data_IF_816268556135
#
_entry.id   IF_816268556135
#
_cell.length_a   1.000
_cell.length_b   1.000
_cell.length_c   1.000
_cell.angle_alpha   90.00
_cell.angle_beta   90.00
_cell.angle_gamma   90.00
#
_symmetry.space_group_name_H-M   'P 1'
#
loop_
_entity.id
_entity.type
_entity.pdbx_description
1 polymer ?
#
# COMPACT_ATOMS: atom_id res chain seq x y z
N UNK A 1 -15.64 2.72 17.15
CA UNK A 1 -14.38 1.94 18.29
C UNK A 1 -14.82 0.89 18.10
N UNK A 2 -15.96 0.06 18.59
CA UNK A 2 -16.28 -1.40 18.74
C UNK A 2 -15.55 -2.31 17.75
N UNK A 3 -16.28 -1.95 16.42
CA UNK A 3 -15.28 -2.83 15.02
C UNK A 3 -13.88 -2.51 14.85
N UNK A 4 -12.95 -1.38 15.07
CA UNK A 4 -11.94 -1.01 15.62
C UNK A 4 -10.81 -2.08 16.26
N UNK A 5 -11.83 -1.94 17.62
CA UNK A 5 -11.29 -3.54 18.80
C UNK A 5 -11.78 -4.80 18.17
N UNK A 6 -12.69 -4.83 17.53
CA UNK A 6 -12.63 -6.69 16.91
C UNK A 6 -11.52 -6.68 16.11
N UNK A 7 -11.75 -5.73 15.02
CA UNK A 7 -10.44 -6.60 14.32
C UNK A 7 -8.88 -6.63 14.74
N UNK A 8 -8.46 -5.61 15.75
CA UNK A 8 -7.41 -5.74 16.23
C UNK A 8 -7.54 -7.26 17.26
N UNK A 9 -8.61 -7.37 18.30
CA UNK A 9 -8.70 -8.54 18.58
C UNK A 9 -8.40 -9.90 18.34
N UNK A 10 -9.15 -9.81 16.98
CA UNK A 10 -8.80 -10.79 15.83
C UNK A 10 -7.60 -10.58 15.07
N UNK A 11 -6.65 -9.64 14.96
CA UNK A 11 -5.39 -9.52 14.26
C UNK A 11 -4.36 -10.15 15.32
N UNK A 12 -4.69 -9.47 16.78
CA UNK A 12 -3.64 -10.15 17.63
C UNK A 12 -4.11 -11.69 18.12
N UNK A 13 -5.43 -12.07 18.08
CA UNK A 13 -5.38 -13.90 18.35
C UNK A 13 -4.91 -14.30 16.97
N UNK A 14 -5.18 -13.83 15.60
CA UNK A 14 -4.33 -14.59 14.47
C UNK A 14 -3.03 -14.58 15.01
N UNK A 15 -2.02 -13.61 15.11
CA UNK A 15 -0.49 -13.72 15.48
C UNK A 15 -0.33 -14.83 16.57
N UNK A 16 -1.15 -14.82 17.23
CA UNK A 16 -0.65 -15.87 18.23
C UNK A 16 -0.85 -16.96 18.06
N UNK A 17 -2.50 -17.65 17.31
CA UNK A 17 -2.30 -19.31 16.67
C UNK A 17 -1.36 -19.09 15.44
N UNK A 18 -1.09 -18.64 14.72
CA UNK A 18 -0.19 -18.65 13.53
C UNK A 18 1.24 -18.72 14.27
N UNK A 19 1.70 -18.25 15.41
CA UNK A 19 2.76 -18.51 16.19
C UNK A 19 2.79 -19.92 16.91
N UNK A 20 1.56 -19.99 16.94
CA UNK A 20 1.36 -21.92 17.78
C UNK A 20 1.40 -22.94 16.54
N UNK A 21 1.22 -22.66 15.14
CA UNK A 21 1.39 -23.15 14.36
C UNK A 21 -0.31 -23.73 13.67
N UNK A 22 -1.29 -22.92 14.55
CA UNK A 22 -2.41 -23.34 13.96
C UNK A 22 -3.00 -22.20 12.77
N UNK A 23 -2.86 -22.44 11.67
CA UNK A 23 -3.17 -21.49 10.32
C UNK A 23 -3.62 -22.37 9.55
N UNK A 24 -4.52 -21.62 8.76
CA UNK A 24 -5.61 -22.25 7.09
C UNK A 24 -4.08 -22.58 6.10
N UNK A 25 -2.82 -22.36 6.55
CA UNK A 25 -2.04 -22.62 5.71
C UNK A 25 -1.98 -22.49 3.86
N UNK A 26 -2.97 -21.10 3.65
CA UNK A 26 -3.10 -20.19 2.76
C UNK A 26 -2.66 -19.14 2.44
N UNK A 27 -1.57 -18.91 1.36
CA UNK A 27 -0.80 -17.45 1.28
C UNK A 27 -1.94 -16.10 1.44
N UNK A 28 -1.64 -15.20 2.34
CA UNK A 28 -2.20 -14.17 2.68
C UNK A 28 -3.55 -14.53 3.27
N UNK A 29 -4.15 -15.53 3.37
CA UNK A 29 -5.45 -15.80 4.34
C UNK A 29 -4.75 -17.12 5.30
N UNK A 30 -3.77 -16.76 6.05
CA UNK A 30 -3.15 -18.18 6.91
C UNK A 30 -4.24 -17.83 8.21
N UNK A 31 -4.72 -16.72 8.48
CA UNK A 31 -5.38 -16.81 9.86
C UNK A 31 -6.72 -17.92 9.82
N UNK A 32 -6.80 -18.53 11.27
CA UNK A 32 -7.73 -19.72 11.01
C UNK A 32 -9.23 -19.12 10.76
N UNK A 33 -10.06 -19.60 10.11
CA UNK A 33 -11.46 -19.10 9.84
C UNK A 33 -12.64 -18.58 11.15
N UNK A 34 -11.98 -18.99 12.29
CA UNK A 34 -12.79 -19.07 13.42
C UNK A 34 -12.13 -17.67 13.85
N UNK A 35 -10.94 -17.26 13.94
CA UNK A 35 -10.65 -15.66 14.52
C UNK A 35 -10.70 -14.97 13.14
N UNK A 36 -10.86 -15.27 11.99
CA UNK A 36 -11.72 -14.52 11.09
C UNK A 36 -13.08 -13.57 10.94
N UNK A 37 -13.77 -14.37 11.93
CA UNK A 37 -15.03 -14.18 12.05
C UNK A 37 -15.31 -12.33 13.49
N UNK A 38 -14.33 -12.23 13.86
CA UNK A 38 -14.04 -11.45 14.43
C UNK A 38 -13.76 -9.97 13.20
N UNK A 39 -13.08 -10.71 12.66
CA UNK A 39 -12.52 -9.36 12.10
C UNK A 39 -13.64 -8.98 10.63
N UNK A 40 -14.22 -9.73 10.07
CA UNK A 40 -15.88 -9.46 10.07
C UNK A 40 -16.30 -9.02 10.30
N UNK A 41 -16.49 -9.01 11.54
CA UNK A 41 -17.85 -8.62 12.67
C UNK A 41 -17.10 -7.26 12.54
N UNK A 42 -15.78 -6.94 12.66
CA UNK A 42 -15.33 -5.39 12.93
C UNK A 42 -15.64 -4.21 11.22
N UNK A 43 -15.48 -5.46 10.31
CA UNK A 43 -15.58 -4.72 9.09
C UNK A 43 -17.37 -4.56 9.04
N UNK A 44 -18.18 -5.46 9.70
CA UNK A 44 -19.59 -4.97 9.69
C UNK A 44 -19.95 -3.74 10.42
N UNK A 45 -19.13 -3.32 11.49
CA UNK A 45 -19.50 -2.24 12.56
C UNK A 45 -19.12 -1.78 12.11
N UNK A 46 -18.01 -1.49 10.89
CA UNK A 46 -17.50 0.17 10.66
C UNK A 46 -18.39 0.69 8.96
N UNK A 47 -18.63 -0.34 8.54
CA UNK A 47 -19.27 -0.13 7.25
C UNK A 47 -20.74 0.59 7.37
N UNK A 48 -21.28 -0.07 8.50
CA UNK A 48 -22.93 0.78 9.05
C UNK A 48 -23.21 1.79 8.88
N UNK A 49 -22.18 2.16 10.20
CA UNK A 49 -22.52 3.61 10.04
C UNK A 49 -21.80 4.50 9.21
N UNK A 50 -20.68 4.22 8.46
CA UNK A 50 -19.66 4.55 7.01
C UNK A 50 -21.11 4.97 6.10
N UNK A 51 -21.85 3.70 5.77
CA UNK A 51 -23.13 3.67 4.70
C UNK A 51 -24.16 4.65 5.37
N UNK A 52 -24.44 4.65 6.78
CA UNK A 52 -25.57 5.55 7.35
C UNK A 52 -25.38 6.96 6.93
N UNK A 53 -23.95 7.37 7.20
CA UNK A 53 -23.53 8.36 6.71
C UNK A 53 -23.48 8.72 5.49
N UNK A 54 -22.88 7.49 4.71
CA UNK A 54 -23.33 8.61 3.27
C UNK A 54 -24.45 8.50 2.88
N UNK A 55 -25.46 7.73 3.32
CA UNK A 55 -26.88 7.81 3.07
C UNK A 55 -27.42 8.95 2.96
N UNK A 56 -26.93 10.04 4.64
CA UNK A 56 -27.54 11.02 5.11
C UNK A 56 -26.69 12.19 4.91
N UNK A 57 -25.98 12.04 4.13
CA UNK A 57 -25.28 13.11 3.75
C UNK A 57 -25.94 14.29 2.81
N UNK A 58 -25.47 15.69 3.36
CA UNK A 58 -25.75 17.00 2.98
C UNK A 58 -25.50 17.66 1.54
N UNK A 59 -24.72 17.17 1.10
CA UNK A 59 -23.72 17.23 -0.30
C UNK A 59 -24.27 16.32 -1.20
N UNK A 60 -24.73 16.54 -2.47
CA UNK A 60 -24.97 15.98 -3.55
C UNK A 60 -24.11 15.54 -4.30
N UNK A 61 -23.17 15.62 -4.68
CA UNK A 61 -21.89 14.82 -4.90
C UNK A 61 -20.66 14.76 -4.01
N UNK A 62 -20.36 13.28 -4.17
CA UNK A 62 -19.18 12.58 -3.24
C UNK A 62 -17.81 13.27 -4.09
N UNK A 63 -17.00 13.49 -3.37
CA UNK A 63 -15.26 13.82 -3.50
C UNK A 63 -14.86 11.94 -3.58
N UNK A 64 -13.74 12.22 -4.97
CA UNK A 64 -13.41 10.76 -5.24
C UNK A 64 -12.96 10.25 -4.12
N UNK A 65 -12.20 10.92 -3.28
CA UNK A 65 -11.48 9.82 -1.97
C UNK A 65 -12.90 9.19 -1.37
N UNK A 66 -13.91 9.43 -1.05
CA UNK A 66 -15.03 8.82 -0.53
C UNK A 66 -15.31 7.95 -1.39
N UNK A 67 -15.61 7.83 -2.76
CA UNK A 67 -15.54 6.60 -3.30
C UNK A 67 -14.30 5.68 -3.01
N UNK A 68 -13.33 6.25 -3.53
CA UNK A 68 -12.12 5.39 -2.95
C UNK A 68 -12.03 4.54 -1.50
N UNK A 69 -12.06 5.17 -0.50
CA UNK A 69 -12.71 4.92 0.96
C UNK A 69 -13.82 3.49 1.15
N UNK A 70 -15.01 4.10 0.50
CA UNK A 70 -15.91 2.94 1.05
C UNK A 70 -16.35 2.03 -0.46
N UNK A 71 -15.26 1.91 -1.22
CA UNK A 71 -15.54 0.97 -1.85
C UNK A 71 -14.25 -0.18 -1.77
N UNK A 72 -13.26 0.62 -0.93
CA UNK A 72 -12.25 -0.29 0.21
C UNK A 72 -12.64 -1.00 1.16
N UNK A 73 -13.42 -0.67 1.61
CA UNK A 73 -14.53 -1.13 2.94
C UNK A 73 -15.31 -1.97 2.54
N UNK A 74 -16.01 -1.92 1.46
CA UNK A 74 -17.23 -3.39 1.11
C UNK A 74 -16.10 -4.32 0.04
N UNK A 75 -14.92 -3.97 -0.64
CA UNK A 75 -14.46 -4.62 -1.17
C UNK A 75 -13.51 -5.66 -0.04
N UNK A 76 -12.96 -5.15 0.50
CA UNK A 76 -12.09 -5.90 1.57
C UNK A 76 -13.18 -7.22 2.52
N UNK A 77 -14.10 -6.56 3.13
CA UNK A 77 -14.99 -7.21 3.59
C UNK A 77 -15.47 -8.52 2.83
N UNK A 78 -15.74 -8.36 1.34
CA UNK A 78 -16.55 -9.71 0.69
C UNK A 78 -15.06 -10.10 -0.22
N UNK A 79 -14.29 -9.47 0.09
CA UNK A 79 -13.02 -10.43 -0.64
C UNK A 79 -12.59 -11.74 0.80
N UNK A 80 -12.41 -10.92 1.92
CA UNK A 80 -12.22 -11.99 2.70
C UNK A 80 -13.25 -13.01 2.88
N UNK A 81 -14.39 -12.14 2.95
CA UNK A 81 -15.33 -13.53 3.32
C UNK A 81 -15.32 -14.99 2.32
N UNK A 82 -15.09 -14.35 0.72
CA UNK A 82 -14.99 -15.38 0.04
C UNK A 82 -13.69 -16.01 0.01
N UNK A 83 -12.55 -15.39 0.36
CA UNK A 83 -11.27 -16.31 0.12
C UNK A 83 -11.37 -17.09 1.45
N UNK A 84 -12.04 -16.75 2.11
CA UNK A 84 -12.21 -17.85 3.55
C UNK A 84 -13.34 -18.61 4.31
N UNK A 85 -14.01 -19.07 2.81
CA UNK A 85 -15.42 -19.91 2.71
C UNK A 85 -14.88 -21.51 3.23
N UNK A 86 -14.53 -21.86 4.54
CA UNK A 86 -14.16 -22.96 4.40
C UNK A 86 -14.71 -24.16 4.00
N UNK A 87 -14.09 -25.20 3.53
CA UNK A 87 -14.19 -26.41 2.73
C UNK A 87 -14.72 -26.12 1.00
N UNK A 88 -15.17 -25.16 1.45
CA UNK A 88 -15.41 -24.36 -0.29
C UNK A 88 -14.27 -24.78 -1.50
N UNK A 89 -13.73 -24.09 -0.95
CA UNK A 89 -12.44 -23.93 -2.26
C UNK A 89 -11.44 -25.27 -2.05
N UNK A 90 -11.10 -25.97 -3.09
CA UNK A 90 -10.11 -27.14 -2.99
C UNK A 90 -9.34 -27.12 -4.32
N UNK A 91 -8.25 -27.77 -4.21
CA UNK A 91 -7.16 -28.01 -5.35
C UNK A 91 -6.85 -26.83 -6.11
N UNK A 92 -6.52 -26.96 -7.11
CA UNK A 92 -6.65 -25.57 -8.43
C UNK A 92 -7.82 -24.88 -8.12
N UNK A 93 -9.04 -25.39 -7.67
CA UNK A 93 -10.09 -23.59 -6.94
C UNK A 93 -9.25 -23.34 -6.10
N UNK A 94 -8.50 -23.60 -5.13
CA UNK A 94 -7.98 -22.87 -4.37
C UNK A 94 -6.93 -22.27 -4.23
N UNK A 95 -6.20 -22.41 -5.23
CA UNK A 95 -4.91 -22.40 -5.57
C UNK A 95 -5.12 -20.36 -6.49
N UNK A 96 -6.71 -20.80 -6.90
CA UNK A 96 -6.89 -19.37 -7.93
C UNK A 96 -7.98 -18.64 -6.96
N UNK A 97 -8.96 -19.10 -6.11
CA UNK A 97 -9.28 -18.25 -4.92
C UNK A 97 -8.39 -17.60 -4.12
N UNK A 98 -6.94 -17.90 -4.15
CA UNK A 98 -6.24 -17.65 -2.89
C UNK A 98 -5.51 -16.53 -3.52
N UNK A 99 -5.24 -16.64 -4.86
CA UNK A 99 -4.31 -15.63 -5.53
C UNK A 99 -5.23 -14.15 -6.29
N UNK A 100 -6.47 -14.51 -6.17
CA UNK A 100 -7.66 -13.75 -6.88
C UNK A 100 -8.01 -12.84 -5.55
N UNK A 101 -7.93 -13.53 -3.89
CA UNK A 101 -8.16 -12.47 -2.77
C UNK A 101 -6.58 -11.66 -2.66
N UNK A 102 -5.55 -12.68 -2.57
CA UNK A 102 -4.21 -12.43 -2.40
C UNK A 102 -3.64 -11.07 -3.11
N UNK A 103 -4.07 -10.84 -4.45
CA UNK A 103 -3.84 -9.88 -5.39
C UNK A 103 -4.58 -8.75 -4.77
N UNK A 104 -6.09 -9.19 -5.11
CA UNK A 104 -7.02 -8.11 -4.67
C UNK A 104 -6.96 -7.35 -3.38
N UNK A 105 -6.46 -7.76 -1.86
CA UNK A 105 -6.47 -7.47 -0.97
C UNK A 105 -5.13 -6.22 -1.09
N UNK A 106 -4.54 -6.22 -2.01
CA UNK A 106 -3.47 -5.16 -2.31
C UNK A 106 -4.10 -4.02 -3.14
N UNK A 107 -4.81 -4.74 -4.40
CA UNK A 107 -5.75 -3.65 -5.48
C UNK A 107 -6.79 -3.08 -4.83
N UNK A 108 -7.63 -3.54 -4.64
CA UNK A 108 -8.91 -3.21 -4.14
C UNK A 108 -9.04 -3.10 -2.29
N UNK A 109 -7.90 -2.93 -1.85
CA UNK A 109 -8.18 -2.56 -0.36
C UNK A 109 -6.82 -1.43 0.01
N UNK A 110 -6.04 -2.13 -0.26
CA UNK A 110 -4.90 -1.42 0.12
C UNK A 110 -4.53 0.18 -0.94
N UNK A 111 -5.16 -0.54 -2.21
CA UNK A 111 -4.48 0.66 -3.39
C UNK A 111 -5.61 1.88 -3.26
N UNK A 112 -6.69 1.39 -2.78
CA UNK A 112 -8.28 2.22 -3.06
C UNK A 112 -7.39 3.07 -1.45
N UNK A 113 -7.44 2.75 -0.67
CA UNK A 113 -7.44 3.16 0.69
C UNK A 113 -6.39 4.48 0.93
N UNK A 114 -4.77 4.15 -0.35
CA UNK A 114 -3.66 4.97 -0.32
C UNK A 114 -3.91 6.03 -1.26
N UNK A 115 -4.41 5.45 -2.69
CA UNK A 115 -4.75 6.92 -3.16
C UNK A 115 -6.17 7.73 -3.11
N UNK A 116 -7.30 7.37 -2.39
CA UNK A 116 -8.03 7.96 -1.56
C UNK A 116 -7.35 8.58 -0.68
N UNK A 117 -6.62 8.44 -0.03
CA UNK A 117 -5.69 8.85 1.14
C UNK A 117 -4.94 10.36 0.33
N UNK A 118 -4.35 10.64 -0.62
CA UNK A 118 -3.35 10.80 -1.77
C UNK A 118 -4.84 11.96 -2.40
N UNK A 119 -5.59 11.86 -2.70
CA UNK A 119 -6.33 12.60 -3.21
C UNK A 119 -7.73 13.06 -2.13
N UNK A 120 -7.34 12.79 -0.87
CA UNK A 120 -8.18 13.64 0.44
C UNK A 120 -6.82 14.53 0.87
N UNK A 121 -5.78 14.40 1.01
CA UNK A 121 -4.27 14.91 2.23
C UNK A 121 -3.89 16.00 1.27
N UNK A 122 -3.62 15.22 0.01
CA UNK A 122 -2.36 16.39 -1.30
C UNK A 122 -2.93 17.74 -1.68
N UNK A 123 -4.28 17.78 -1.78
CA UNK A 123 -5.14 19.07 -1.91
C UNK A 123 -4.92 19.86 -0.90
N UNK A 124 -5.76 19.18 0.34
CA UNK A 124 -5.77 20.08 1.48
C UNK A 124 -4.21 20.45 1.94
N UNK A 125 -3.33 20.02 1.96
CA UNK A 125 -1.87 20.32 2.08
C UNK A 125 -1.50 21.55 1.74
N UNK A 126 -1.92 21.41 0.22
CA UNK A 126 -0.98 22.48 -0.87
C UNK A 126 -1.94 23.63 -0.98
N UNK A 127 -3.74 23.38 -0.32
CA UNK A 127 -4.16 24.80 -0.32
C UNK A 127 -5.24 25.09 -1.54
N UNK A 128 -4.81 23.52 -2.23
CA UNK A 128 -5.30 23.55 -4.03
C UNK A 128 -6.68 22.38 -4.40
N UNK A 129 -7.44 22.27 -4.89
CA UNK A 129 -8.11 21.41 -5.92
C UNK A 129 -7.56 20.84 -6.24
N UNK A 130 -7.83 19.38 -6.67
CA UNK A 130 -7.32 18.38 -7.90
C UNK A 130 -7.55 18.88 -9.23
N UNK A 131 -6.81 18.84 -10.07
CA UNK A 131 -6.42 19.39 -11.35
C UNK A 131 -7.58 19.29 -12.51
N UNK A 132 -8.23 17.98 -12.33
CA UNK A 132 -8.90 16.80 -13.04
C UNK A 132 -10.51 16.11 -12.29
N UNK A 133 -11.35 16.47 -11.92
CA UNK A 133 -12.17 15.28 -11.54
C UNK A 133 -12.69 14.61 -12.00
N UNK A 134 -12.73 14.51 -13.55
CA UNK A 134 -12.86 13.62 -14.61
C UNK A 134 -11.35 12.37 -14.08
N UNK A 135 -10.45 13.19 -14.68
CA UNK A 135 -9.58 11.90 -14.52
C UNK A 135 -9.52 11.30 -13.02
N UNK A 136 -9.78 11.64 -12.06
CA UNK A 136 -10.05 10.88 -10.80
C UNK A 136 -11.12 9.75 -11.04
N UNK A 137 -12.46 10.02 -11.43
CA UNK A 137 -13.26 9.14 -11.64
C UNK A 137 -12.76 8.07 -12.97
N UNK A 138 -12.41 8.66 -14.00
CA UNK A 138 -11.73 7.72 -14.90
C UNK A 138 -10.76 6.89 -14.06
N UNK A 139 -9.74 7.35 -13.20
CA UNK A 139 -8.96 5.91 -12.23
C UNK A 139 -9.43 5.62 -11.52
N UNK A 140 -10.51 5.42 -11.18
CA UNK A 140 -11.50 5.26 -10.00
C UNK A 140 -11.80 3.75 -10.89
N UNK A 141 -13.08 4.19 -11.71
CA UNK A 141 -13.59 3.06 -12.34
C UNK A 141 -12.75 1.84 -13.51
N UNK A 142 -11.81 2.89 -13.70
CA UNK A 142 -11.09 1.95 -14.56
C UNK A 142 -10.00 0.63 -13.53
N UNK A 143 -9.86 1.30 -12.71
CA UNK A 143 -9.64 0.34 -11.37
C UNK A 143 -10.46 -0.70 -11.02
N UNK A 144 -11.28 -0.23 -10.55
CA UNK A 144 -12.43 -0.80 -9.85
C UNK A 144 -12.84 -2.27 -11.36
N UNK A 145 -13.05 -2.20 -12.17
CA UNK A 145 -12.73 -2.79 -13.53
C UNK A 145 -12.23 -3.32 -13.83
N UNK A 146 -10.64 -3.37 -14.15
CA UNK A 146 -9.88 -4.09 -14.53
C UNK A 146 -9.27 -4.99 -13.27
N UNK A 147 -9.15 -4.32 -11.76
CA UNK A 147 -8.21 -4.87 -11.09
C UNK A 147 -8.87 -6.32 -11.04
N UNK A 148 -9.92 -6.60 -10.61
CA UNK A 148 -10.43 -8.02 -10.59
C UNK A 148 -10.26 -9.35 -10.39
N UNK A 149 -9.08 -9.58 -11.89
CA UNK A 149 -8.72 -10.81 -12.33
C UNK A 149 -7.19 -10.66 -12.61
N UNK A 150 -6.54 -9.68 -11.68
CA UNK A 150 -5.41 -9.25 -12.30
C UNK A 150 -4.28 -10.67 -11.61
N UNK A 151 -4.56 -11.21 -10.58
CA UNK A 151 -3.97 -12.20 -9.67
C UNK A 151 -3.84 -13.22 -10.02
N UNK A 152 -4.00 -13.70 -11.21
CA UNK A 152 -4.21 -14.59 -12.16
C UNK A 152 -2.68 -14.86 -12.72
N UNK A 153 -1.73 -13.82 -12.79
CA UNK A 153 -0.46 -13.61 -13.40
C UNK A 153 -0.15 -14.41 -12.54
N UNK A 154 -0.18 -14.53 -11.13
CA UNK A 154 0.77 -15.58 -10.41
C UNK A 154 0.67 -17.16 -10.35
N UNK A 155 -0.39 -17.72 -11.38
CA UNK A 155 -0.13 -18.77 -11.63
C UNK A 155 0.05 -18.96 -12.82
N UNK A 156 0.98 -18.38 -13.21
CA UNK A 156 1.09 -18.53 -15.12
C UNK A 156 2.48 -20.07 -14.83
N UNK A 157 2.19 -20.57 -15.99
CA UNK A 157 3.15 -22.08 -15.79
C UNK A 157 2.65 -23.06 -14.57
N UNK A 158 1.49 -22.35 -13.97
CA UNK A 158 0.40 -23.82 -13.52
C UNK A 158 -0.74 -24.45 -13.59
N UNK A 159 -1.16 -25.09 -13.48
CA UNK A 159 -2.54 -25.99 -13.91
C UNK A 159 -3.87 -25.02 -14.09
N UNK A 160 -3.46 -23.92 -14.30
CA UNK A 160 -5.15 -23.17 -14.28
C UNK A 160 -5.35 -23.22 -15.92
N UNK A 161 -6.67 -22.70 -16.75
CA UNK A 161 -7.08 -22.81 -17.40
C UNK A 161 -6.33 -21.43 -18.40
N UNK A 162 -5.53 -22.05 -19.79
CA UNK A 162 -4.95 -20.86 -20.81
C UNK A 162 -5.64 -19.42 -20.71
N UNK A 163 -6.89 -19.67 -20.65
CA UNK A 163 -7.52 -18.17 -21.00
C UNK A 163 -8.01 -17.45 -19.78
N UNK A 164 -7.66 -17.81 -18.37
CA UNK A 164 -7.96 -17.01 -16.99
C UNK A 164 -6.14 -16.87 -16.61
N UNK A 165 -5.15 -16.83 -17.51
CA UNK A 165 -3.74 -16.18 -17.81
C UNK A 165 -3.96 -15.37 -18.04
N UNK A 166 -4.40 -15.66 -20.03
CA UNK A 166 -4.49 -14.84 -20.51
C UNK A 166 -5.14 -13.19 -20.05
N UNK A 167 -6.51 -13.63 -19.64
CA UNK A 167 -7.55 -12.23 -18.87
C UNK A 167 -6.67 -11.70 -17.86
N UNK A 168 -6.21 -12.57 -17.25
CA UNK A 168 -5.34 -11.42 -16.23
C UNK A 168 -4.47 -11.06 -16.51
N UNK A 169 -3.25 -11.57 -17.79
CA UNK A 169 -2.29 -10.64 -18.22
C UNK A 169 -3.02 -9.36 -19.10
N UNK A 170 -3.60 -9.29 -19.71
CA UNK A 170 -4.82 -8.42 -20.00
C UNK A 170 -5.49 -7.20 -19.32
N UNK A 171 -5.79 -7.88 -18.55
CA UNK A 171 -6.43 -6.86 -17.15
C UNK A 171 -4.73 -6.40 -16.30
N UNK A 172 -3.88 -6.87 -15.82
CA UNK A 172 -2.60 -6.32 -15.60
C UNK A 172 -1.62 -5.28 -16.59
N UNK A 173 -1.93 -5.40 -17.76
CA UNK A 173 -1.69 -4.39 -18.95
C UNK A 173 -2.65 -3.12 -18.86
N UNK A 174 -4.26 -3.09 -18.63
CA UNK A 174 -5.33 -2.22 -18.55
C UNK A 174 -4.60 -1.59 -17.31
N UNK A 175 -4.31 -1.84 -16.40
CA UNK A 175 -3.76 -1.17 -14.77
C UNK A 175 -2.98 0.18 -15.66
N UNK A 176 -2.26 0.18 -16.64
CA UNK A 176 -1.53 1.62 -16.89
C UNK A 176 -2.58 2.45 -17.00
N UNK A 177 -3.74 2.56 -17.13
CA UNK A 177 -5.10 3.54 -17.55
C UNK A 177 -5.40 4.16 -16.31
N UNK A 178 -5.98 3.52 -15.06
CA UNK A 178 -5.93 3.97 -13.48
C UNK A 178 -4.78 5.04 -13.53
N UNK A 179 -3.82 4.30 -13.27
CA UNK A 179 -2.66 4.72 -12.84
C UNK A 179 -2.21 5.68 -13.64
N UNK A 180 -2.01 6.29 -14.82
CA UNK A 180 -1.72 7.15 -15.45
C UNK A 180 -3.20 8.50 -15.46
N UNK A 181 -4.15 7.79 -15.47
CA UNK A 181 -4.86 9.04 -15.11
C UNK A 181 -5.01 9.67 -13.43
N UNK A 182 -4.45 8.95 -12.34
CA UNK A 182 -3.91 9.37 -10.66
C UNK A 182 -2.50 10.16 -11.42
N UNK A 183 -1.36 9.88 -11.97
CA UNK A 183 0.06 10.27 -11.88
C UNK A 183 -0.37 11.18 -12.98
N UNK A 184 -0.63 12.12 -13.97
CA UNK A 184 -1.17 12.88 -14.77
C UNK A 184 -2.11 13.84 -13.82
N UNK A 185 -3.21 13.68 -12.98
CA UNK A 185 -3.79 14.54 -12.12
C UNK A 185 -2.72 15.08 -11.21
N UNK A 186 -2.07 14.03 -10.35
CA UNK A 186 -1.57 14.54 -9.02
C UNK A 186 -0.71 15.07 -9.55
N UNK A 187 0.51 14.75 -10.49
CA UNK A 187 1.62 15.81 -11.17
C UNK A 187 1.03 17.38 -11.49
N UNK A 188 -0.07 17.15 -11.97
CA UNK A 188 -0.52 18.38 -12.90
C UNK A 188 -1.36 19.26 -11.70
N UNK A 189 -1.75 18.62 -10.05
CA UNK A 189 -2.17 19.59 -9.45
C UNK A 189 -1.17 19.79 -8.34
N UNK A 190 0.07 19.43 -8.49
CA UNK A 190 1.39 19.65 -7.92
C UNK A 190 1.88 20.42 -8.68
N UNK A 191 1.35 21.13 -10.00
CA UNK A 191 2.23 21.79 -10.85
C UNK A 191 2.43 23.19 -10.15
N UNK A 192 3.80 23.56 -10.54
CA UNK A 192 4.37 24.83 -9.41
C UNK A 192 4.18 24.75 -8.30
N UNK A 193 3.88 23.74 -7.35
CA UNK A 193 4.06 23.64 -5.69
C UNK A 193 4.71 22.70 -5.63
N UNK A 194 5.96 22.21 -6.23
CA UNK A 194 6.70 21.29 -5.98
C UNK A 194 7.68 21.60 -5.00
N UNK A 195 8.02 22.14 -4.81
CA UNK A 195 8.76 23.05 -3.80
C UNK A 195 8.43 23.32 -2.50
N UNK A 196 6.83 23.14 -1.68
CA UNK A 196 6.41 23.03 -0.41
C UNK A 196 6.76 21.78 -0.07
N UNK A 197 7.20 20.53 -1.07
CA UNK A 197 7.72 19.24 -0.57
C UNK A 197 9.20 19.42 0.32
N UNK A 198 9.85 20.84 -0.24
CA UNK A 198 10.67 20.68 1.60
C UNK A 198 10.89 21.61 2.60
N UNK A 199 9.70 21.80 2.36
CA UNK A 199 9.17 22.30 3.91
C UNK A 199 8.67 21.34 4.95
N UNK A 200 7.34 20.88 3.75
CA UNK A 200 6.13 19.72 4.75
C UNK A 200 6.83 18.10 4.43
N UNK A 201 7.11 17.73 5.56
CA UNK A 201 7.48 16.32 5.40
C UNK A 201 6.17 15.36 5.34
N UNK A 202 4.95 15.67 5.76
CA UNK A 202 3.89 15.31 5.46
C UNK A 202 3.42 15.08 4.16
N UNK A 203 4.00 16.23 3.06
CA UNK A 203 3.35 16.21 1.23
C UNK A 203 4.72 15.46 0.69
N UNK A 204 5.87 15.35 1.41
CA UNK A 204 6.97 14.21 0.91
C UNK A 204 6.65 12.99 1.00
N UNK A 205 5.83 12.54 2.17
CA UNK A 205 4.88 10.84 2.24
C UNK A 205 4.31 11.05 1.28
N UNK A 206 2.89 12.15 0.81
CA UNK A 206 1.93 12.07 0.04
C UNK A 206 2.56 11.37 -1.40
N UNK A 207 3.64 12.50 -1.57
CA UNK A 207 4.51 12.43 -3.05
C UNK A 207 5.42 11.05 -3.48
N UNK A 208 5.77 11.07 -2.24
CA UNK A 208 6.91 9.94 -2.54
C UNK A 208 5.85 8.54 -2.40
N UNK A 209 4.63 8.52 -2.31
CA UNK A 209 4.08 7.20 -1.90
C UNK A 209 3.21 7.32 -3.78
N UNK A 210 2.72 8.39 -3.95
CA UNK A 210 2.13 8.60 -5.35
C UNK A 210 3.27 8.15 -6.50
N UNK A 211 3.82 8.30 -5.98
CA UNK A 211 5.60 8.25 -6.97
C UNK A 211 5.74 6.91 -7.29
N UNK A 212 5.89 6.11 -6.21
CA UNK A 212 6.07 4.73 -5.79
C UNK A 212 4.58 3.48 -6.19
N UNK A 213 3.20 4.46 -6.63
CA UNK A 213 2.65 3.80 -7.07
C UNK A 213 2.64 3.37 -8.44
N UNK A 214 3.06 4.73 -8.79
CA UNK A 214 3.34 4.84 -10.63
C UNK A 214 4.01 3.53 -10.85
N UNK A 215 5.37 3.78 -9.73
CA UNK A 215 6.55 2.41 -10.48
C UNK A 215 6.06 0.98 -9.87
N UNK A 216 5.12 0.76 -9.22
CA UNK A 216 4.95 -0.48 -8.88
C UNK A 216 4.10 -0.91 -9.56
N UNK A 217 3.19 0.30 -10.06
CA UNK A 217 2.29 -0.44 -10.85
C UNK A 217 2.32 -0.80 -12.30
N UNK A 218 3.80 0.30 -12.59
CA UNK A 218 4.35 -0.46 -14.51
C UNK A 218 5.28 -1.49 -14.33
N UNK A 219 5.75 -1.69 -12.92
CA UNK A 219 6.62 -3.01 -12.46
C UNK A 219 5.39 -3.97 -12.44
N UNK A 220 4.42 -4.45 -12.05
CA UNK A 220 3.23 -5.38 -12.02
C UNK A 220 3.10 -5.42 -13.07
N UNK A 221 2.81 -4.43 -14.18
CA UNK A 221 2.44 -4.88 -15.76
C UNK A 221 3.53 -5.77 -16.65
N UNK A 222 5.02 -5.16 -16.43
CA UNK A 222 5.29 -5.75 -17.03
C UNK A 222 5.78 -7.20 -16.48
N UNK A 223 6.06 -7.44 -14.65
CA UNK A 223 5.73 -8.71 -14.63
C UNK A 223 4.80 -9.63 -14.97
N UNK A 224 3.64 -9.21 -15.42
CA UNK A 224 2.54 -10.18 -15.59
C UNK A 224 2.96 -10.82 -17.24
N UNK A 225 3.52 -9.94 -18.05
CA UNK A 225 3.63 -10.47 -19.00
C UNK A 225 4.52 -11.82 -19.58
N UNK A 226 4.44 -13.03 -19.86
CA UNK A 226 4.82 -14.44 -20.29
C UNK A 226 6.14 -14.16 -20.25
N UNK A 227 6.80 -13.51 -20.88
CA UNK A 227 8.31 -13.27 -21.51
C UNK A 227 9.19 -12.85 -20.31
N UNK A 228 8.77 -12.06 -19.37
CA UNK A 228 9.09 -11.52 -18.17
C UNK A 228 8.96 -12.22 -16.92
N UNK A 229 7.90 -12.35 -17.15
CA UNK A 229 7.57 -13.64 -16.01
C UNK A 229 8.09 -15.05 -15.67
N UNK A 230 8.66 -15.08 -16.99
CA UNK A 230 9.41 -16.82 -16.75
C UNK A 230 10.92 -16.35 -16.09
N UNK A 231 11.27 -14.80 -16.01
CA UNK A 231 12.49 -15.03 -15.71
C UNK A 231 12.33 -14.99 -14.02
N UNK A 232 11.32 -13.55 -13.95
CA UNK A 232 10.78 -12.99 -12.86
C UNK A 232 10.03 -14.23 -11.38
N UNK A 233 9.40 -15.26 -11.59
CA UNK A 233 8.26 -16.42 -10.95
C UNK A 233 9.50 -16.79 -10.31
N UNK A 234 9.10 -16.72 -9.04
CA UNK A 234 10.05 -17.51 -7.31
C UNK A 234 11.04 -16.92 -7.54
N UNK A 235 11.40 -15.30 -7.79
CA UNK A 235 12.57 -14.88 -7.65
C UNK A 235 12.42 -13.84 -6.46
N UNK A 236 13.88 -13.10 -6.27
CA UNK A 236 13.65 -11.84 -5.00
C UNK A 236 12.89 -11.02 -5.65
N UNK A 237 12.90 -10.87 -7.28
CA UNK A 237 11.74 -9.64 -7.90
C UNK A 237 10.87 -9.77 -7.77
N UNK A 238 10.30 -10.63 -7.72
CA UNK A 238 8.70 -10.64 -6.95
C UNK A 238 8.92 -10.11 -5.91
N UNK A 239 9.65 -10.34 -4.92
CA UNK A 239 9.64 -9.59 -3.21
C UNK A 239 9.35 -8.32 -2.99
N UNK A 240 10.82 -7.77 -4.49
CA UNK A 240 11.00 -6.36 -4.46
C UNK A 240 9.62 -5.28 -4.79
N UNK A 241 9.21 -6.02 -5.98
CA UNK A 241 8.00 -6.03 -6.56
C UNK A 241 6.80 -5.77 -5.35
N UNK A 242 6.44 -6.53 -4.78
CA UNK A 242 5.69 -6.40 -3.64
C UNK A 242 6.13 -5.23 -2.55
N UNK A 243 6.97 -4.88 -2.24
CA UNK A 243 7.21 -4.00 -0.84
C UNK A 243 7.49 -2.94 -1.36
N UNK A 244 7.71 -2.93 -2.71
CA UNK A 244 7.38 -1.19 -3.65
C UNK A 244 6.03 -0.73 -3.50
N UNK A 245 5.18 -1.72 -3.74
CA UNK A 245 3.82 -1.78 -3.10
C UNK A 245 3.29 -1.47 -1.88
N UNK A 246 3.74 -2.55 -1.14
CA UNK A 246 3.05 -2.44 0.51
C UNK A 246 3.67 -1.17 1.30
N UNK A 247 5.01 -1.61 1.19
CA UNK A 247 5.73 -0.66 2.16
C UNK A 247 6.03 0.73 1.39
N UNK A 248 6.34 1.12 0.48
CA UNK A 248 7.41 2.27 -0.63
C UNK A 248 6.01 2.91 -1.25
N UNK A 249 4.74 2.88 -1.15
CA UNK A 249 3.34 3.12 -1.54
C UNK A 249 2.14 3.05 -0.27
N UNK A 250 1.95 2.11 0.10
CA UNK A 250 1.21 2.20 0.97
C UNK A 250 1.48 2.29 2.15
N UNK A 251 2.44 1.83 2.84
CA UNK A 251 3.34 2.36 4.12
C UNK A 251 3.34 3.45 4.17
N UNK A 252 3.82 4.13 3.16
CA UNK A 252 4.56 5.71 3.24
C UNK A 252 3.00 6.68 3.27
N UNK A 253 2.53 6.68 2.30
CA UNK A 253 1.17 7.52 2.08
C UNK A 253 0.03 7.11 3.72
N UNK A 254 0.48 6.06 4.36
CA UNK A 254 -0.48 5.93 5.85
C UNK A 254 0.65 6.76 7.08
N UNK A 255 1.63 6.63 6.63
CA UNK A 255 2.36 7.51 7.69
C UNK A 255 2.10 9.16 7.21
N UNK A 256 2.03 9.23 5.91
CA UNK A 256 1.83 10.48 5.85
C UNK A 256 0.20 10.91 6.57
N UNK A 257 -0.61 10.37 6.37
CA UNK A 257 -1.83 10.55 6.38
C UNK A 257 -1.67 10.51 8.43
N UNK A 258 -1.22 9.94 8.92
CA UNK A 258 -1.16 9.76 10.34
C UNK A 258 -0.19 10.92 11.09
N UNK A 259 0.08 11.27 10.11
CA UNK A 259 1.05 12.75 10.41
C UNK A 259 -0.10 13.66 10.45
N UNK A 260 -0.92 13.98 9.47
CA UNK A 260 -1.54 14.71 9.33
C UNK A 260 -2.86 14.58 10.16
N UNK A 261 -3.08 13.84 10.47
CA UNK A 261 -4.53 13.27 11.22
C UNK A 261 -4.56 13.71 12.97
N UNK A 262 -3.59 12.91 13.63
CA UNK A 262 -3.22 12.80 14.68
C UNK A 262 -3.29 14.10 15.59
N UNK A 263 -2.55 15.13 15.14
CA UNK A 263 -2.77 16.41 16.00
C UNK A 263 -3.71 17.11 15.55
N UNK A 264 -5.24 16.41 15.20
CA UNK A 264 -5.92 16.96 15.21
C UNK A 264 -7.08 15.94 15.61
N UNK A 265 -6.90 15.04 16.12
CA UNK A 265 -7.95 13.98 16.73
C UNK A 265 -7.57 14.16 18.72
N UNK A 266 -6.32 14.51 18.96
CA UNK A 266 -5.60 14.49 19.74
C UNK A 266 -5.69 16.17 20.39
N UNK A 267 -5.57 17.11 19.71
CA UNK A 267 -5.66 18.38 20.13
C UNK A 267 -4.18 18.90 20.89
N UNK A 268 -3.00 18.39 20.23
CA UNK A 268 -1.91 18.03 20.43
C UNK A 268 -1.16 18.08 19.40
N UNK A 269 0.14 18.64 18.76
CA UNK A 269 1.14 19.54 17.64
C UNK A 269 1.84 17.89 18.31
N UNK A 270 2.72 17.53 17.18
CA UNK A 270 3.98 16.61 17.24
C UNK A 270 4.61 17.67 17.86
N UNK A 271 5.87 16.55 18.95
CA UNK A 271 6.23 17.33 20.13
C UNK A 271 7.65 17.75 19.24
N UNK A 272 8.37 16.77 18.19
CA UNK A 272 9.73 16.97 17.83
C UNK A 272 9.50 16.83 16.28
N UNK A 273 9.15 17.58 15.52
CA UNK A 273 8.89 17.24 14.20
C UNK A 273 10.33 17.31 13.20
N UNK A 274 11.17 17.55 13.50
CA UNK A 274 12.55 17.08 12.58
C UNK A 274 12.93 14.99 12.38
N UNK A 275 11.89 14.98 13.88
CA UNK A 275 11.80 13.11 13.58
C UNK A 275 10.91 12.25 12.93
N UNK A 276 9.82 13.33 12.04
CA UNK A 276 8.87 12.87 10.59
C UNK A 276 10.06 13.27 9.60
N UNK A 277 11.15 13.97 9.62
CA UNK A 277 11.80 14.03 8.35
C UNK A 277 12.59 13.02 8.51
N UNK A 278 13.48 12.63 9.52
CA UNK A 278 14.38 12.03 9.47
C UNK A 278 14.00 10.15 9.36
N UNK A 279 12.37 9.71 9.68
CA UNK A 279 11.88 9.08 9.65
C UNK A 279 11.49 8.57 8.27
N UNK A 280 11.12 9.79 7.54
CA UNK A 280 10.91 9.44 6.31
C UNK A 280 12.04 9.47 5.31
N UNK A 281 13.05 10.10 5.50
CA UNK A 281 14.38 9.62 4.76
C UNK A 281 15.10 8.12 5.30
N UNK A 282 15.14 7.72 6.41
CA UNK A 282 15.52 6.13 6.31
C UNK A 282 14.56 5.46 5.71
N UNK A 283 12.96 5.74 6.04
CA UNK A 283 11.98 4.72 5.06
C UNK A 283 12.28 4.71 4.20
N UNK A 284 12.67 6.36 3.25
CA UNK A 284 12.81 5.91 1.66
C UNK A 284 14.19 5.86 0.98
N UNK A 285 14.54 5.93 1.67
CA UNK A 285 16.55 5.54 1.61
C UNK A 285 16.38 3.77 2.23
N UNK A 286 15.75 3.20 3.05
CA UNK A 286 15.80 2.51 3.12
C UNK A 286 14.90 1.51 2.35
N UNK A 287 13.57 1.52 1.93
CA UNK A 287 13.24 0.72 0.94
C UNK A 287 13.97 0.92 -0.68
N UNK A 288 14.54 2.07 -0.59
CA UNK A 288 15.48 2.14 -2.28
C UNK A 288 16.11 1.08 -2.43
N UNK A 289 17.02 1.09 -1.04
CA UNK A 289 17.99 0.06 -1.23
C UNK A 289 17.72 -1.29 -1.50
N UNK A 290 16.32 -1.51 -0.44
CA UNK A 290 15.99 -2.83 -0.48
C UNK A 290 15.54 -3.27 -1.72
N UNK A 291 14.62 -2.20 -2.42
CA UNK A 291 13.93 -2.17 -3.97
C UNK A 291 14.81 -2.49 -5.02
N UNK A 292 15.81 -2.02 -4.80
CA UNK A 292 17.26 -1.88 -6.05
C UNK A 292 17.70 -3.35 -5.87
N UNK A 293 18.38 -3.66 -4.68
CA UNK A 293 19.06 -4.64 -4.40
C UNK A 293 18.40 -6.52 -4.56
N UNK A 294 16.89 -6.37 -4.71
CA UNK A 294 16.31 -7.41 -4.78
C UNK A 294 15.60 -7.47 -6.29
N UNK A 295 15.53 -6.56 -7.05
CA UNK A 295 15.02 -6.05 -8.30
C UNK A 295 16.71 -6.75 -9.19
N UNK A 296 17.72 -6.42 -8.53
CA UNK A 296 18.78 -6.78 -9.81
C UNK A 296 19.10 -8.56 -9.23
N UNK A 297 19.19 -8.63 -8.11
CA UNK A 297 19.49 -9.59 -7.42
C UNK A 297 18.30 -11.04 -7.75
N UNK A 298 16.88 -10.45 -8.10
CA UNK A 298 16.13 -11.54 -8.37
C UNK A 298 16.12 -11.63 -10.17
N UNK A 299 16.26 -10.78 -10.69
CA UNK A 299 16.54 -10.72 -12.12
C UNK A 299 17.60 -12.13 -12.52
N UNK A 300 19.02 -11.63 -11.93
CA UNK A 300 20.57 -12.78 -12.18
C UNK A 300 19.80 -13.80 -11.52
N UNK A 301 19.05 -13.64 -10.78
CA UNK A 301 18.27 -15.21 -10.15
C UNK A 301 17.69 -16.03 -11.32
N UNK A 302 16.87 -15.04 -11.74
CA UNK A 302 16.01 -15.89 -12.53
C UNK A 302 16.66 -16.22 -13.66
N UNK A 303 17.63 -15.48 -14.33
CA UNK A 303 18.61 -15.95 -15.09
C UNK A 303 18.95 -17.46 -14.81
N UNK A 304 20.01 -17.42 -13.75
CA UNK A 304 20.42 -18.63 -13.19
C UNK A 304 19.43 -20.20 -13.43
N UNK A 305 18.69 -19.62 -12.97
CA UNK A 305 17.25 -20.59 -12.52
C UNK A 305 16.94 -20.87 -14.18
N UNK A 306 17.13 -20.65 -15.32
CA UNK A 306 16.86 -20.74 -16.48
C UNK A 306 17.54 -21.55 -17.22
N UNK A 307 19.20 -21.77 -16.83
CA UNK A 307 20.14 -22.17 -17.47
C UNK A 307 19.85 -23.65 -16.44
N UNK A 308 19.66 -24.47 -17.79
CA UNK A 308 19.60 -26.28 -16.75
C UNK A 308 21.17 -26.70 -16.82
N UNK A 309 22.18 -26.12 -17.13
CA UNK A 309 23.63 -26.72 -17.42
C UNK A 309 23.68 -25.98 -15.85
N UNK A 310 23.50 -25.18 -14.48
CA UNK A 310 23.83 -24.65 -13.99
C UNK A 310 23.54 -25.36 -12.27
N UNK A 311 23.82 -26.30 -11.48
CA UNK A 311 23.14 -26.52 -10.37
C UNK A 311 22.28 -25.59 -9.62
N UNK A 312 21.24 -25.92 -9.27
CA UNK A 312 20.28 -25.13 -8.63
C UNK A 312 20.87 -24.49 -7.39
N UNK A 313 21.75 -24.90 -6.98
CA UNK A 313 22.51 -23.78 -5.84
C UNK A 313 23.11 -22.42 -6.00
N UNK A 314 23.58 -22.71 -7.61
CA UNK A 314 24.50 -21.56 -7.68
C UNK A 314 23.14 -20.03 -8.17
N UNK A 315 22.12 -20.35 -8.29
CA UNK A 315 20.97 -19.48 -8.51
C UNK A 315 20.99 -18.79 -7.15
N UNK A 316 20.85 -20.12 -5.37
CA UNK A 316 20.92 -19.28 -4.78
C UNK A 316 22.12 -18.31 -4.03
N UNK A 317 23.48 -19.00 -4.90
CA UNK A 317 24.33 -17.88 -4.16
C UNK A 317 24.90 -16.67 -5.16
N UNK A 318 24.16 -16.35 -6.45
CA UNK A 318 24.35 -15.12 -7.14
C UNK A 318 23.06 -14.00 -6.50
N UNK A 319 21.89 -14.90 -5.27
CA UNK A 319 21.57 -13.73 -5.02
C UNK A 319 22.04 -13.29 -3.25
N UNK A 320 22.94 -13.64 -2.68
CA UNK A 320 23.84 -13.38 -1.76
C UNK A 320 24.28 -12.09 -1.39
N UNK A 321 25.11 -11.38 -2.58
CA UNK A 321 25.26 -9.73 -1.98
C UNK A 321 23.41 -9.14 -2.18
N UNK A 322 22.95 -9.39 -2.97
CA UNK A 322 21.86 -8.22 -2.91
C UNK A 322 20.98 -9.02 -1.54
N UNK A 323 20.68 -9.91 -1.01
CA UNK A 323 20.42 -10.20 0.16
C UNK A 323 21.17 -9.34 1.30
N UNK A 324 22.50 -9.01 1.27
CA UNK A 324 22.89 -7.95 2.12
C UNK A 324 22.48 -6.65 1.47
N UNK A 325 22.53 -6.32 0.55
CA UNK A 325 21.63 -5.05 0.31
C UNK A 325 20.35 -4.73 1.35
N UNK A 326 19.86 -6.08 1.04
CA UNK A 326 18.30 -6.03 1.56
C UNK A 326 18.48 -5.86 2.89
N UNK A 327 18.59 -6.61 3.76
CA UNK A 327 18.96 -6.78 5.28
C UNK A 327 19.76 -5.14 5.70
N UNK A 328 20.88 -4.38 4.77
CA UNK A 328 20.58 -2.79 5.09
C UNK A 328 19.91 -2.04 5.16
N UNK A 329 19.24 -2.09 3.91
CA UNK A 329 17.56 -0.97 3.59
C UNK A 329 16.85 -1.75 4.51
N UNK A 330 16.64 -2.74 4.86
CA UNK A 330 15.50 -3.36 5.84
C UNK A 330 16.07 -3.04 7.71
N UNK A 331 16.90 -3.08 7.89
CA UNK A 331 17.81 -2.31 9.21
C UNK A 331 17.40 -0.69 8.99
N UNK A 332 17.72 0.32 7.89
CA UNK A 332 17.11 1.51 7.51
C UNK A 332 15.46 1.34 8.17
N UNK A 333 14.84 0.76 7.48
CA UNK A 333 13.20 0.32 7.75
C UNK A 333 12.94 -0.04 9.27
N UNK A 334 13.36 -0.87 10.13
CA UNK A 334 13.43 -0.88 11.29
C UNK A 334 13.54 -0.06 11.77
N UNK A 335 14.96 0.72 11.59
CA UNK A 335 15.03 2.19 12.95
C UNK A 335 14.38 3.21 12.34
N UNK A 336 13.48 3.22 11.28
CA UNK A 336 12.51 4.12 10.86
C UNK A 336 11.34 4.01 11.50
N UNK A 337 10.78 2.55 11.82
CA UNK A 337 9.46 2.48 12.63
C UNK A 337 9.84 2.64 14.13
N UNK A 338 11.23 2.38 14.76
CA UNK A 338 11.40 2.27 16.37
C UNK A 338 10.95 4.05 16.43
N UNK A 339 11.55 4.73 15.42
CA UNK A 339 11.40 6.65 15.32
C UNK A 339 10.10 6.84 15.26
N UNK A 340 9.36 6.17 14.70
CA UNK A 340 7.86 6.27 14.25
C UNK A 340 6.82 6.02 15.57
N UNK A 341 6.93 4.97 16.04
CA UNK A 341 6.37 4.28 17.76
C UNK A 341 6.90 5.15 18.91
N UNK A 342 8.62 5.56 18.68
CA UNK A 342 8.71 6.64 19.61
C UNK A 342 8.07 7.52 19.67
N UNK A 343 8.17 8.37 18.86
CA UNK A 343 7.55 9.48 18.24
C UNK A 343 6.14 9.64 18.30
N UNK A 344 5.20 8.79 18.45
CA UNK A 344 3.84 8.20 18.24
C UNK A 344 4.12 8.61 19.77
N UNK A 345 4.17 7.35 20.52
CA UNK A 345 4.27 7.46 22.11
C UNK A 345 4.29 8.62 22.87
N UNK A 346 5.42 9.36 22.16
CA UNK A 346 5.27 10.85 22.66
C UNK A 346 4.11 11.99 22.12
N UNK A 347 3.63 11.32 21.19
CA UNK A 347 2.46 12.36 20.91
C UNK A 347 1.26 12.00 21.27
N UNK A 348 0.89 10.56 22.03
CA UNK A 348 -0.33 10.32 22.33
C UNK A 348 0.04 10.36 23.92
N UNK A 349 0.86 10.13 24.84
CA UNK A 349 1.31 10.67 26.05
C UNK A 349 1.84 12.00 26.70
N UNK A 350 1.55 12.94 25.14
CA UNK A 350 2.21 14.45 25.94
C UNK A 350 3.04 14.74 26.27
N UNK A 351 3.82 14.17 25.93
CA UNK A 351 5.60 13.87 26.15
C UNK A 351 5.68 14.88 25.38
N UNK A 352 7.13 16.01 26.10
CA UNK A 352 7.77 16.90 25.24
C UNK A 352 7.18 18.15 25.47
N UNK A 353 7.83 19.05 24.38
CA UNK A 353 7.28 20.16 24.38
C UNK A 353 5.97 20.24 23.40
N UNK A 354 4.78 21.67 24.13
CA UNK A 354 3.86 21.68 23.50
C UNK A 354 4.23 23.10 22.88
N UNK A 355 4.10 22.61 21.15
CA UNK A 355 3.82 23.55 20.17
C UNK A 355 2.22 24.07 20.04
N UNK A 356 2.30 25.33 19.55
CA UNK A 356 1.53 26.18 18.70
C UNK A 356 1.27 26.28 17.55
N UNK A 357 2.21 25.77 16.41
CA UNK A 357 2.23 25.56 15.28
C UNK A 357 2.18 24.44 14.24
N UNK A 358 1.30 24.16 13.39
CA UNK A 358 0.79 23.08 12.38
C UNK A 358 2.33 22.05 12.33
N UNK A 359 2.75 21.10 12.84
CA UNK A 359 3.97 20.31 12.22
C UNK A 359 4.16 20.32 10.61
N UNK A 360 2.43 20.43 9.98
CA UNK A 360 2.72 20.15 8.40
C UNK A 360 3.53 21.13 7.67
N UNK A 361 3.62 21.70 8.27
CA UNK A 361 5.23 22.93 7.42
C UNK A 361 6.28 23.17 8.40
N UNK A 362 7.52 23.37 8.08
CA UNK A 362 8.71 23.76 8.89
C UNK A 362 8.38 25.19 9.04
N UNK A 363 9.12 25.65 10.78
CA UNK A 363 9.05 27.28 11.08
C UNK A 363 9.61 27.78 9.92
N UNK A 364 10.49 27.97 9.03
CA UNK A 364 10.94 28.71 7.95
C UNK A 364 9.52 29.19 7.16
N UNK A 365 8.87 28.13 6.63
CA UNK A 365 8.03 28.95 5.74
C UNK A 365 6.69 30.03 6.47
N UNK A 366 6.61 29.86 7.74
CA UNK A 366 6.08 30.40 8.67
C UNK A 366 6.90 32.41 8.21
N UNK A 367 8.24 32.50 8.29
CA UNK A 367 8.63 33.45 8.46
C UNK A 367 8.84 34.11 6.44
N UNK A 368 8.43 33.13 5.44
CA UNK A 368 8.76 33.49 4.35
C UNK A 368 7.34 34.12 3.62
N UNK A 369 6.60 33.79 4.56
CA UNK A 369 4.65 34.47 4.17
C UNK A 369 4.79 35.82 4.68
N UNK A 370 5.20 35.54 5.93
CA UNK A 370 5.28 37.02 6.55
C UNK A 370 6.18 38.22 6.45
N UNK A 371 7.27 37.50 5.51
CA UNK A 371 7.71 38.91 4.81
C UNK A 371 8.28 39.25 3.17
N UNK A 372 6.35 38.81 2.80
CA UNK A 372 5.99 39.40 1.41
C UNK A 372 5.05 40.30 1.51
N UNK A 373 5.26 41.69 1.66
CA UNK A 373 4.23 42.94 1.21
C UNK A 373 2.99 42.64 0.81
#
# INVERSE_FOLDING_TARGET
MLGGALINTGIASAIGAIGSGWTDGMEYLEIPWQIGIFIVAGFICIIGPVLYTLVNRKVESLYVSVWYMVAALLWIALLFVIGKLPGVHTGVQQATTNWWYGHNVLGLWFTPVSVGAIYYFLPKIIGRPVRSYNLSILGFWTLAFFYGQVGGHHLIGGPIPGWLTTLSIVQSMMMIIPVAAFTVNMAGTMWGRMHLARYSPTLRFMMFGGLMYMLSSLQGSLEALRSVNQVTHFTHFTVAHAHLGAYAFVTMVLFGAIYFMMPRVLNWEWPYPRLISLQFWLAAIGIGIYFVGLTIGGWLQGLAMLDASRPFMESVAVTIPYLQWRSVGGSLMVLSHLIFVGHFLAMVLRFGPARTGAALFSPRLHTAVSSTP
#
